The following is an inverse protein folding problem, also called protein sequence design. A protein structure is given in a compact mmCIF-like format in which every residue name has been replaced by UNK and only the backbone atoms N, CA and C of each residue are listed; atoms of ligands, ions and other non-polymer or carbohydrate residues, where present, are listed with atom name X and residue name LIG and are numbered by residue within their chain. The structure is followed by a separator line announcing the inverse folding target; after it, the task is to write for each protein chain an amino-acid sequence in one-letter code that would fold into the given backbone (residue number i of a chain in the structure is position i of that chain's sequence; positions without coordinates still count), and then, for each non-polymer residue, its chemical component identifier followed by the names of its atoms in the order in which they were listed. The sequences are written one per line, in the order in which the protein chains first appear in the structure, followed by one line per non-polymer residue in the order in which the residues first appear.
data_IF_182351270745
#
_entry.id   IF_182351270745
#
_cell.length_a   1.000
_cell.length_b   1.000
_cell.length_c   1.000
_cell.angle_alpha   90.00
_cell.angle_beta   90.00
_cell.angle_gamma   90.00
#
_symmetry.space_group_name_H-M   'P 1'
#
loop_
_entity.id
_entity.type
_entity.pdbx_description
1 polymer ?
#
# COMPACT_ATOMS: atom_id res chain seq x y z
N UNK A 1 -16.35 8.21 -27.27
CA UNK A 1 -16.60 8.64 -26.51
C UNK A 1 -16.35 7.79 -24.93
N UNK A 2 -15.65 8.02 -24.35
CA UNK A 2 -15.42 6.73 -23.03
C UNK A 2 -16.43 7.02 -22.10
N UNK A 3 -16.91 5.67 -21.93
CA UNK A 3 -18.06 5.50 -20.83
C UNK A 3 -17.99 6.65 -19.83
N UNK A 4 -19.03 7.20 -19.39
CA UNK A 4 -18.63 7.89 -18.09
C UNK A 4 -17.93 7.06 -16.69
N UNK A 5 -16.79 7.59 -16.37
CA UNK A 5 -16.28 6.57 -15.10
C UNK A 5 -17.08 6.57 -13.90
N UNK A 6 -17.66 5.97 -13.55
CA UNK A 6 -18.45 5.40 -12.39
C UNK A 6 -17.66 5.33 -11.42
N UNK A 7 -16.88 6.47 -10.19
CA UNK A 7 -16.11 5.73 -9.04
C UNK A 7 -17.30 5.33 -7.96
N UNK A 8 -16.69 4.51 -7.67
CA UNK A 8 -17.46 3.35 -6.48
C UNK A 8 -16.60 3.14 -4.71
N UNK A 9 -16.89 4.64 -3.99
CA UNK A 9 -16.38 4.70 -3.14
C UNK A 9 -15.29 3.39 -1.70
N UNK A 10 -16.91 2.46 -1.97
CA UNK A 10 -16.58 1.40 -1.66
C UNK A 10 -15.24 0.54 -2.05
N UNK A 11 -15.19 0.46 -3.75
CA UNK A 11 -14.44 -0.43 -3.92
C UNK A 11 -12.92 0.74 -3.75
N UNK A 12 -12.73 1.87 -3.69
CA UNK A 12 -11.44 2.42 -3.50
C UNK A 12 -10.61 1.96 -2.28
N UNK A 13 -11.71 2.02 -1.26
CA UNK A 13 -11.72 1.52 0.15
C UNK A 13 -10.88 0.02 0.54
N UNK A 14 -11.65 -0.86 -0.56
CA UNK A 14 -11.59 -2.21 -0.27
C UNK A 14 -9.80 -1.99 -1.11
N UNK A 15 -9.42 -1.65 -2.48
CA UNK A 15 -8.52 -1.69 -2.40
C UNK A 15 -7.28 -0.77 -1.62
N UNK A 16 -7.74 0.22 -0.89
CA UNK A 16 -6.65 0.57 0.25
C UNK A 16 -6.09 0.04 1.07
N UNK A 17 -7.77 -1.33 1.46
CA UNK A 17 -7.30 -1.98 2.91
C UNK A 17 -6.41 -3.05 1.99
N UNK A 18 -6.47 -3.65 0.80
CA UNK A 18 -5.67 -4.43 0.62
C UNK A 18 -4.60 -4.19 0.43
N UNK A 19 -4.28 -2.93 -0.22
CA UNK A 19 -2.72 -2.35 -0.47
C UNK A 19 -2.21 -2.29 0.74
N UNK A 20 -2.96 -1.83 2.23
CA UNK A 20 -2.43 -1.69 3.14
C UNK A 20 -1.97 -3.28 4.06
N UNK A 21 -2.93 -4.38 3.61
CA UNK A 21 -2.01 -5.49 3.99
C UNK A 21 -0.79 -5.84 3.54
N UNK A 22 -0.97 -5.47 1.70
CA UNK A 22 0.19 -6.32 0.98
C UNK A 22 1.49 -5.44 1.54
N UNK A 23 1.64 -4.28 1.85
CA UNK A 23 2.25 -2.89 2.16
C UNK A 23 2.88 -3.88 3.50
N UNK A 24 2.14 -4.16 4.38
CA UNK A 24 2.59 -4.67 5.92
C UNK A 24 3.63 -6.19 5.80
N UNK A 25 2.52 -6.98 4.64
CA UNK A 25 3.04 -8.26 4.43
C UNK A 25 4.66 -8.27 3.92
N UNK A 26 4.95 -7.54 3.41
CA UNK A 26 6.06 -7.15 2.32
C UNK A 26 6.96 -6.36 3.48
N UNK A 27 6.91 -5.64 4.29
CA UNK A 27 7.71 -5.34 5.52
C UNK A 27 8.15 -6.22 6.45
N UNK A 28 7.14 -7.51 6.18
CA UNK A 28 6.80 -8.39 7.41
C UNK A 28 7.87 -9.57 6.62
N UNK A 29 8.67 -9.72 5.64
CA UNK A 29 8.88 -10.56 4.73
C UNK A 29 10.44 -10.97 5.76
N UNK A 30 10.92 -10.17 6.68
CA UNK A 30 11.86 -10.37 7.38
C UNK A 30 13.28 -10.68 6.96
N UNK A 31 13.89 -10.64 5.65
CA UNK A 31 14.63 -11.20 4.72
C UNK A 31 15.98 -10.59 5.06
N UNK A 32 16.27 -9.91 5.69
CA UNK A 32 17.80 -9.31 6.47
C UNK A 32 18.19 -10.60 7.70
N UNK A 33 17.11 -11.53 8.18
CA UNK A 33 17.53 -12.26 9.16
C UNK A 33 18.01 -13.73 8.16
N UNK A 34 17.19 -14.34 7.43
CA UNK A 34 17.94 -15.37 6.78
C UNK A 34 19.49 -14.84 5.88
N UNK A 35 19.24 -13.28 5.68
CA UNK A 35 20.63 -13.17 4.65
C UNK A 35 21.72 -12.84 6.03
N UNK A 36 21.71 -12.85 7.00
CA UNK A 36 22.46 -12.51 8.01
C UNK A 36 23.21 -13.95 8.74
N UNK A 37 21.90 -14.78 8.93
CA UNK A 37 22.28 -16.31 9.21
C UNK A 37 22.64 -16.98 8.22
N UNK A 38 22.45 -16.66 6.89
CA UNK A 38 23.34 -17.46 5.89
C UNK A 38 24.90 -17.06 5.40
N UNK A 39 25.26 -15.53 5.91
CA UNK A 39 26.20 -15.25 5.99
C UNK A 39 26.90 -15.61 7.25
N UNK A 40 26.08 -15.82 8.58
CA UNK A 40 26.95 -16.27 9.59
C UNK A 40 27.57 -18.04 9.25
N UNK A 41 26.97 -18.93 8.59
CA UNK A 41 26.84 -20.02 8.19
C UNK A 41 28.42 -20.37 7.14
N UNK A 42 28.97 -19.66 6.54
CA UNK A 42 29.83 -19.47 5.88
C UNK A 42 30.57 -18.72 5.75
N UNK A 43 31.38 -19.08 6.53
CA UNK A 43 32.37 -17.76 7.18
C UNK A 43 33.84 -18.16 6.40
N UNK A 44 34.65 -17.33 5.22
CA UNK A 44 35.54 -16.99 4.80
C UNK A 44 34.83 -17.12 3.23
N UNK A 45 33.97 -17.91 2.77
CA UNK A 45 33.24 -17.79 1.84
C UNK A 45 32.63 -16.65 0.80
N UNK A 46 33.23 -16.07 -0.65
CA UNK A 46 32.80 -15.47 -1.56
C UNK A 46 31.05 -15.36 -1.18
N UNK A 47 30.30 -16.14 -0.91
CA UNK A 47 28.66 -16.14 -0.81
C UNK A 47 28.33 -15.88 0.46
N UNK A 48 29.51 -16.37 1.56
CA UNK A 48 29.06 -15.53 2.63
C UNK A 48 29.19 -13.92 2.94
N UNK A 49 30.05 -13.72 2.18
CA UNK A 49 30.46 -11.73 2.21
C UNK A 49 29.61 -11.24 1.31
N UNK A 50 28.56 -11.90 0.03
CA UNK A 50 27.86 -11.63 -0.68
C UNK A 50 25.96 -11.08 0.32
N UNK A 51 25.97 -12.30 0.69
CA UNK A 51 25.06 -12.59 1.94
C UNK A 51 24.83 -11.17 2.85
N UNK A 52 25.80 -11.26 3.48
CA UNK A 52 26.15 -9.59 4.19
C UNK A 52 25.54 -8.14 3.76
N UNK A 53 26.64 -8.21 2.87
CA UNK A 53 26.35 -6.82 1.85
C UNK A 53 25.10 -6.58 1.38
N UNK A 54 24.27 -7.87 1.08
CA UNK A 54 23.04 -7.42 -0.02
C UNK A 54 21.83 -7.23 1.09
N UNK A 55 22.38 -7.61 2.58
CA UNK A 55 21.08 -7.98 3.74
C UNK A 55 20.24 -6.80 3.45
N UNK A 56 21.57 -4.94 4.00
CA UNK A 56 20.77 -4.13 4.20
C UNK A 56 19.98 -3.27 2.93
N UNK A 57 20.36 -3.61 1.76
CA UNK A 57 20.20 -3.33 0.45
C UNK A 57 18.49 -3.89 0.14
N UNK A 58 18.50 -5.16 0.38
CA UNK A 58 16.76 -5.92 0.57
C UNK A 58 15.96 -5.35 1.34
N UNK A 59 16.21 -5.47 2.57
CA UNK A 59 15.78 -4.83 3.93
C UNK A 59 15.18 -3.38 3.58
N UNK A 60 16.09 -2.60 3.02
CA UNK A 60 15.74 -1.34 2.44
C UNK A 60 14.88 -1.46 1.55
N UNK A 61 14.97 -2.26 0.39
CA UNK A 61 13.79 -2.41 -0.93
C UNK A 61 12.40 -2.82 -0.34
N UNK A 62 12.71 -3.24 0.52
CA UNK A 62 11.10 -4.24 1.01
C UNK A 62 10.27 -3.30 1.85
N UNK A 63 11.18 -2.69 2.83
CA UNK A 63 10.71 -1.21 3.25
C UNK A 63 10.03 0.19 2.41
N UNK A 64 10.89 0.44 1.41
CA UNK A 64 10.24 1.13 0.37
C UNK A 64 9.45 0.66 -0.34
N UNK A 65 9.05 -0.56 -0.90
CA UNK A 65 7.76 -0.88 -1.41
C UNK A 65 6.50 -1.15 -0.51
N UNK A 66 7.18 -1.09 0.64
CA UNK A 66 5.84 -1.60 1.80
C UNK A 66 5.03 0.14 2.30
N UNK A 67 6.37 1.14 2.25
CA UNK A 67 5.83 2.61 2.14
C UNK A 67 5.32 2.91 1.29
N UNK A 68 5.51 2.73 0.11
CA UNK A 68 4.77 3.22 -1.60
C UNK A 68 3.32 2.47 -1.66
N UNK A 69 3.31 1.40 -1.28
CA UNK A 69 1.94 0.72 -1.10
C UNK A 69 1.21 1.12 -0.37
N UNK A 70 2.05 1.67 0.73
CA UNK A 70 0.77 2.38 1.96
C UNK A 70 0.67 3.50 1.50
N UNK A 71 1.34 4.58 0.99
CA UNK A 71 1.09 5.74 0.21
C UNK A 71 -0.04 5.58 -0.81
N UNK A 72 -0.56 4.68 -1.52
CA UNK A 72 -0.83 4.52 -1.99
C UNK A 72 -2.33 4.51 -1.97
N UNK A 73 -2.52 3.26 -0.91
CA UNK A 73 -3.66 2.78 0.01
C UNK A 73 -4.35 4.41 0.73
N UNK A 74 -3.07 5.07 1.48
CA UNK A 74 -4.10 6.83 1.77
C UNK A 74 -4.44 7.59 0.68
N UNK A 75 -3.44 7.34 -0.51
CA UNK A 75 -4.35 8.26 -1.49
C UNK A 75 -5.80 7.68 -2.13
N UNK A 76 -5.96 6.45 -2.21
CA UNK A 76 -7.13 5.70 -2.17
C UNK A 76 -8.58 5.83 -1.42
N UNK A 77 -8.25 5.68 0.45
CA UNK A 77 -9.10 6.17 1.05
C UNK A 77 -8.97 7.57 0.93
N UNK A 78 -8.34 8.24 0.58
CA UNK A 78 -8.64 10.12 0.99
C UNK A 78 -9.54 10.24 -0.55
N UNK A 79 -9.37 9.75 -1.78
CA UNK A 79 -10.24 10.03 -2.95
C UNK A 79 -11.53 9.32 -2.46
N UNK A 80 -11.70 8.13 -1.49
CA UNK A 80 -13.24 7.61 -1.46
C UNK A 80 -14.02 8.60 -0.10
N UNK A 81 -13.14 8.86 0.49
CA UNK A 81 -13.81 10.34 1.61
C UNK A 81 -14.20 11.60 0.86
N UNK A 82 -13.47 12.00 -0.24
CA UNK A 82 -13.52 13.32 -1.17
C UNK A 82 -15.02 12.69 -2.06
N UNK A 83 -14.96 11.41 -2.76
CA UNK A 83 -16.24 11.09 -3.18
C UNK A 83 -17.46 11.01 -2.64
N UNK A 84 -17.39 10.82 -1.34
CA UNK A 84 -18.79 10.29 -0.69
C UNK A 84 -19.02 11.74 0.39
N UNK A 85 -18.28 12.71 0.28
CA UNK A 85 -18.95 14.11 0.88
C UNK A 85 -19.40 14.97 -0.31
N UNK A 86 -18.88 14.96 -1.42
CA UNK A 86 -19.59 15.76 -2.55
C UNK A 86 -20.57 15.11 -3.02
N UNK A 87 -21.02 13.22 -2.94
CA UNK A 87 -22.24 12.91 -3.23
C UNK A 87 -23.49 13.10 -2.28
N UNK A 88 -22.71 13.31 -0.62
CA UNK A 88 -23.55 13.83 0.29
C UNK A 88 -23.95 15.37 0.23
N UNK A 89 -23.33 16.25 0.25
CA UNK A 89 -23.51 17.47 -0.41
C UNK A 89 -24.63 17.61 -1.23
N UNK A 90 -24.67 16.87 -2.63
CA UNK A 90 -25.58 16.83 -3.41
C UNK A 90 -26.87 16.49 -2.90
N UNK A 91 -26.67 15.01 -2.15
CA UNK A 91 -28.13 14.41 -1.73
C UNK A 91 -28.94 15.49 -0.64
N UNK A 92 -28.10 16.13 -0.12
CA UNK A 92 -28.54 17.00 1.05
C UNK A 92 -29.19 18.32 0.45
N UNK A 93 -28.73 18.75 -0.85
CA UNK A 93 -29.06 19.92 -1.70
C UNK A 93 -30.52 19.29 -2.81
N UNK A 94 -30.15 18.25 -2.80
CA UNK A 94 -31.28 17.49 -3.87
C UNK A 94 -32.90 17.42 -3.05
N UNK A 95 -32.62 17.13 -1.91
CA UNK A 95 -33.33 16.49 -0.42
C UNK A 95 -34.53 18.04 -0.26
N UNK A 96 -33.04 19.23 -0.22
CA UNK A 96 -33.70 20.19 0.33
C UNK A 96 -34.32 20.96 -1.04
N UNK A 97 -34.08 20.82 -2.15
CA UNK A 97 -35.04 21.38 -3.40
C UNK A 97 -36.38 20.71 -3.55
N UNK A 98 -36.59 19.53 -3.33
CA UNK A 98 -37.80 18.37 -3.54
C UNK A 98 -39.01 18.91 -2.87
N UNK A 99 -39.84 20.11 -3.48
CA UNK A 99 -41.41 20.25 -2.40
C UNK A 99 -41.90 18.55 -2.00
N UNK A 100 -42.28 18.63 -0.78
CA UNK A 100 -43.41 17.63 -0.17
C UNK A 100 -44.12 17.28 -0.41
#
# INVERSE_FOLDING_TARGET
MGSELKVVPAELRSAAATETAVGVAIAGLGIRQPLSAAAAAMPGLQSGAACAEISPVVDSAARMVGAEVSAHADKLGTAAGAYERVDGEYADRLNSAQPG
#
